data_IF_895358964417
#
_entry.id   IF_895358964417
#
_cell.length_a   1.000
_cell.length_b   1.000
_cell.length_c   1.000
_cell.angle_alpha   90.00
_cell.angle_beta   90.00
_cell.angle_gamma   90.00
#
_symmetry.space_group_name_H-M   'P 1'
#
loop_
_entity.id
_entity.type
_entity.pdbx_description
1 polymer ?
#
# COMPACT_ATOMS: atom_id res chain seq x y z
N UNK A 1 8.97 8.98 -10.31
CA UNK A 1 7.35 8.38 -10.37
C UNK A 1 6.86 9.05 -8.81
N UNK A 2 5.43 8.89 -8.69
CA UNK A 2 4.62 9.44 -7.95
C UNK A 2 3.24 8.28 -7.75
N UNK A 3 2.81 8.31 -6.39
CA UNK A 3 1.65 7.09 -5.87
C UNK A 3 1.07 7.80 -5.36
N UNK A 4 -0.38 6.82 -5.70
CA UNK A 4 -1.55 7.25 -4.66
C UNK A 4 -1.72 5.75 -4.23
N UNK A 5 -1.72 6.37 -2.99
CA UNK A 5 -2.36 4.97 -2.08
C UNK A 5 -3.62 5.27 -1.45
N UNK A 6 -4.61 4.93 -1.62
CA UNK A 6 -5.83 4.32 -1.14
C UNK A 6 -6.50 3.61 -0.50
N UNK A 7 -7.33 3.34 0.78
CA UNK A 7 -8.03 2.74 1.22
C UNK A 7 -9.61 3.23 1.12
N UNK A 8 -9.99 2.25 0.73
CA UNK A 8 -11.88 2.54 0.31
C UNK A 8 -12.72 1.12 1.14
N UNK A 9 -13.39 2.30 2.21
CA UNK A 9 -14.94 1.37 3.17
C UNK A 9 -15.39 1.33 2.15
N UNK A 10 -15.70 -0.30 1.69
CA UNK A 10 -16.54 -0.22 0.71
C UNK A 10 -18.16 -0.65 2.26
N UNK A 11 -19.48 -0.64 1.54
CA UNK A 11 -20.49 -1.05 1.95
C UNK A 11 -20.93 -2.37 2.21
N UNK A 12 -21.02 -2.39 2.98
CA UNK A 12 -21.73 -3.67 3.86
C UNK A 12 -22.39 -4.88 2.37
N UNK A 13 -21.74 -6.23 2.11
CA UNK A 13 -22.62 -6.68 1.08
C UNK A 13 -22.54 -6.35 -0.58
N UNK A 14 -21.29 -5.42 -0.41
CA UNK A 14 -20.93 -4.99 -2.14
C UNK A 14 -19.67 -4.92 -2.34
N UNK A 15 -18.37 -6.07 -1.68
CA UNK A 15 -17.64 -5.98 -1.97
C UNK A 15 -17.37 -6.87 -3.44
N UNK A 16 -17.88 -7.81 -3.42
CA UNK A 16 -17.76 -8.68 -4.90
C UNK A 16 -18.15 -7.66 -5.56
N UNK A 17 -19.29 -6.59 -5.81
CA UNK A 17 -19.71 -5.70 -7.37
C UNK A 17 -18.26 -4.91 -7.19
N UNK A 18 -18.08 -4.51 -6.17
CA UNK A 18 -16.97 -3.22 -6.43
C UNK A 18 -15.74 -3.72 -7.11
N UNK A 19 -15.15 -4.97 -6.50
CA UNK A 19 -14.24 -5.81 -7.02
C UNK A 19 -14.49 -5.89 -8.69
N UNK A 20 -15.38 -6.43 -8.68
CA UNK A 20 -15.52 -6.48 -10.33
C UNK A 20 -15.77 -5.49 -10.94
N UNK A 21 -16.17 -4.62 -10.60
CA UNK A 21 -16.12 -2.55 -11.05
C UNK A 21 -14.56 -2.64 -11.20
N UNK A 22 -14.05 -2.54 -9.98
CA UNK A 22 -12.74 -2.29 -10.79
C UNK A 22 -11.83 -3.28 -11.48
N UNK A 23 -11.63 -4.65 -11.58
CA UNK A 23 -11.80 -5.30 -12.36
C UNK A 23 -11.76 -4.92 -13.72
N UNK A 24 -13.24 -4.67 -13.93
CA UNK A 24 -13.22 -4.89 -15.85
C UNK A 24 -13.66 -3.23 -16.27
N UNK A 25 -13.97 -2.49 -15.45
CA UNK A 25 -13.91 -1.08 -15.68
C UNK A 25 -13.01 0.11 -15.57
N UNK A 26 -12.52 0.20 -14.19
CA UNK A 26 -11.41 0.75 -13.78
C UNK A 26 -9.97 0.96 -13.99
N UNK A 27 -9.63 -0.80 -14.15
CA UNK A 27 -8.31 -0.89 -14.55
C UNK A 27 -7.93 -0.46 -16.09
N UNK A 28 -8.64 -0.97 -17.00
CA UNK A 28 -8.75 -0.94 -18.41
C UNK A 28 -8.59 0.70 -18.51
N UNK A 29 -9.52 1.74 -18.13
CA UNK A 29 -9.68 3.00 -17.94
C UNK A 29 -8.25 3.74 -17.71
N UNK A 30 -7.78 2.97 -16.05
CA UNK A 30 -6.39 3.61 -15.24
C UNK A 30 -5.42 3.08 -16.47
N UNK A 31 -5.14 2.44 -17.06
CA UNK A 31 -4.31 1.95 -17.99
C UNK A 31 -4.03 2.76 -19.28
N UNK A 32 -5.38 2.70 -19.91
CA UNK A 32 -5.19 4.03 -20.92
C UNK A 32 -4.76 5.17 -20.43
N UNK A 33 -4.93 5.44 -19.18
CA UNK A 33 -4.45 6.49 -18.62
C UNK A 33 -3.21 7.00 -18.47
N UNK A 34 -2.62 5.76 -18.25
CA UNK A 34 -0.99 5.31 -17.95
C UNK A 34 -1.13 5.48 -16.60
N UNK A 35 -1.70 5.28 -15.61
CA UNK A 35 -2.12 4.51 -14.45
C UNK A 35 -1.62 2.99 -14.47
N UNK A 36 -0.38 2.59 -13.29
CA UNK A 36 0.14 1.45 -12.83
C UNK A 36 -0.43 0.90 -11.92
N UNK A 37 -1.05 0.05 -12.03
CA UNK A 37 -1.91 -0.77 -10.24
C UNK A 37 -0.55 -1.56 -9.90
N UNK A 38 0.22 -1.21 -8.68
CA UNK A 38 1.36 -1.73 -8.14
C UNK A 38 0.47 -2.86 -7.39
N UNK A 39 -0.62 -2.58 -6.60
CA UNK A 39 -1.12 -3.70 -6.22
C UNK A 39 -2.86 -3.18 -5.41
N UNK A 40 -4.01 -4.24 -5.41
CA UNK A 40 -5.13 -4.25 -4.98
C UNK A 40 -5.57 -5.36 -4.43
N UNK A 41 -5.96 -4.87 -2.76
CA UNK A 41 -5.70 -5.76 -1.54
C UNK A 41 -7.47 -5.69 -1.41
N UNK A 42 -7.76 -6.59 -0.77
CA UNK A 42 -8.91 -7.03 0.68
C UNK A 42 -8.13 -6.72 1.78
N UNK A 43 -9.05 -6.03 2.67
CA UNK A 43 -8.89 -6.39 4.00
C UNK A 43 -9.33 -7.51 5.03
N UNK A 44 -8.68 -8.83 5.10
CA UNK A 44 -9.92 -9.83 6.00
C UNK A 44 -10.42 -9.74 7.22
N UNK A 45 -11.69 -10.34 7.77
CA UNK A 45 -12.31 -9.71 8.40
C UNK A 45 -11.81 -9.85 9.56
N UNK A 46 -11.89 -9.35 10.69
CA UNK A 46 -10.94 -8.93 12.05
C UNK A 46 -9.46 -8.34 11.91
N UNK A 47 -9.42 -7.68 10.82
CA UNK A 47 -7.90 -6.66 10.54
C UNK A 47 -9.19 -5.23 10.08
N UNK A 48 -8.76 -4.07 10.99
CA UNK A 48 -9.33 -2.61 10.02
C UNK A 48 -10.90 -2.77 10.11
N UNK A 49 -10.99 -1.85 9.44
CA UNK A 49 -12.31 -1.59 9.27
C UNK A 49 -12.95 -2.56 7.84
N UNK A 50 -14.03 -3.57 8.18
CA UNK A 50 -14.22 -4.45 6.88
C UNK A 50 -15.52 -3.94 6.61
N UNK A 51 -16.14 -4.50 5.38
CA UNK A 51 -15.25 -4.44 4.12
C UNK A 51 -14.73 -3.53 3.84
N UNK A 52 -13.26 -3.76 3.75
CA UNK A 52 -12.01 -2.63 3.10
C UNK A 52 -11.11 -3.26 2.03
N UNK A 53 -10.62 -1.81 1.36
CA UNK A 53 -9.78 -2.51 -0.22
C UNK A 53 -8.41 -1.34 0.23
N UNK A 54 -7.23 -2.18 0.31
CA UNK A 54 -6.06 -1.13 -0.37
C UNK A 54 -5.82 -1.24 -1.40
N UNK A 55 -5.07 -0.13 -2.34
CA UNK A 55 -5.16 0.20 -3.48
C UNK A 55 -3.71 0.84 -3.48
N UNK A 56 -2.79 0.44 -4.52
CA UNK A 56 -1.87 1.38 -5.03
C UNK A 56 -1.28 1.54 -6.16
N UNK A 57 -0.90 3.26 -6.83
CA UNK A 57 -1.58 3.06 -8.27
C UNK A 57 -0.28 4.08 -8.20
N UNK A 58 0.81 3.42 -9.10
CA UNK A 58 2.00 4.31 -10.24
C UNK A 58 2.02 5.40 -10.77
N UNK A 59 2.20 6.48 -10.67
CA UNK A 59 1.84 7.91 -12.01
C UNK A 59 3.55 8.36 -12.03
N UNK A 60 3.43 7.87 -13.55
CA UNK A 60 4.78 8.97 -14.52
C UNK A 60 5.55 10.33 -13.40
N UNK A 61 4.41 11.19 -12.68
CA UNK A 61 5.15 11.60 -12.05
C UNK A 61 3.76 12.92 -11.46
N UNK A 62 4.39 14.16 -10.98
CA UNK A 62 3.57 15.29 -10.81
C UNK A 62 2.87 15.67 -11.94
N UNK A 63 2.96 15.97 -12.84
CA UNK A 63 2.60 16.74 -14.14
C UNK A 63 1.38 15.30 -14.65
N UNK A 64 1.80 14.21 -14.45
CA UNK A 64 0.95 13.54 -15.12
C UNK A 64 -0.06 13.06 -13.80
N UNK A 65 -0.11 13.49 -12.33
CA UNK A 65 -1.14 13.15 -11.64
C UNK A 65 -2.14 14.79 -11.50
N UNK A 66 -1.50 15.92 -11.93
CA UNK A 66 -1.80 17.21 -12.65
C UNK A 66 -2.89 16.79 -13.76
N UNK A 67 -2.49 16.49 -14.77
CA UNK A 67 -3.35 16.20 -15.88
C UNK A 67 -4.72 15.13 -15.64
N UNK A 68 -4.27 14.48 -14.79
CA UNK A 68 -5.73 13.67 -14.34
C UNK A 68 -6.44 14.51 -13.81
N UNK A 69 -5.92 15.21 -12.50
CA UNK A 69 -6.64 16.47 -11.67
C UNK A 69 -7.48 16.90 -12.78
N UNK A 70 -7.16 17.17 -13.67
CA UNK A 70 -8.07 18.28 -14.54
C UNK A 70 -8.82 17.84 -15.52
N UNK A 71 -8.38 16.45 -16.14
CA UNK A 71 -9.62 15.32 -16.30
C UNK A 71 -10.66 15.56 -15.74
N UNK A 72 -10.63 15.18 -14.77
CA UNK A 72 -12.02 15.11 -13.61
C UNK A 72 -12.43 16.34 -13.02
N UNK A 73 -11.86 17.41 -13.18
CA UNK A 73 -12.62 18.57 -12.37
C UNK A 73 -12.59 20.24 -13.54
N UNK A 74 -11.72 19.87 -14.53
CA UNK A 74 -11.85 21.41 -15.51
C UNK A 74 -12.62 21.15 -16.49
N UNK A 75 -13.98 21.94 -16.58
CA UNK A 75 -14.52 21.80 -18.16
C UNK A 75 -14.36 21.91 -18.95
N UNK A 76 -12.98 22.56 -19.59
CA UNK A 76 -12.40 22.35 -21.30
C UNK A 76 -11.59 20.98 -21.33
N UNK A 77 -11.68 20.18 -20.39
CA UNK A 77 -10.43 18.64 -20.24
C UNK A 77 -11.22 17.69 -19.48
N UNK A 78 -12.60 17.00 -19.15
CA UNK A 78 -13.44 16.73 -18.62
C UNK A 78 -13.27 15.42 -19.45
N UNK A 79 -13.00 14.09 -18.82
CA UNK A 79 -12.66 12.68 -19.41
C UNK A 79 -13.86 12.27 -18.71
N UNK A 80 -14.82 11.91 -19.69
CA UNK A 80 -16.51 10.90 -19.16
C UNK A 80 -16.35 9.61 -18.16
N UNK A 81 -15.01 9.30 -18.89
CA UNK A 81 -15.10 8.08 -18.03
C UNK A 81 -15.01 8.02 -16.60
N UNK A 82 -13.69 8.70 -16.87
CA UNK A 82 -13.36 8.83 -15.24
C UNK A 82 -14.53 9.78 -14.60
N UNK A 83 -14.99 10.54 -15.05
CA UNK A 83 -16.56 11.50 -14.34
C UNK A 83 -17.74 10.13 -13.97
N UNK A 84 -17.86 9.17 -14.66
CA UNK A 84 -19.01 7.73 -14.47
C UNK A 84 -18.30 7.16 -13.38
N UNK A 85 -17.05 7.23 -13.82
CA UNK A 85 -16.58 6.26 -12.28
C UNK A 85 -16.68 6.81 -11.30
N UNK A 86 -16.28 7.90 -10.87
CA UNK A 86 -16.38 9.13 -9.78
C UNK A 86 -18.10 9.05 -9.10
N UNK A 87 -18.62 9.41 -10.47
CA UNK A 87 -20.22 9.12 -9.74
C UNK A 87 -21.12 7.76 -9.24
N UNK A 88 -20.38 6.80 -10.16
CA UNK A 88 -20.79 5.58 -9.27
C UNK A 88 -19.99 4.84 -8.43
N UNK A 89 -18.95 5.65 -7.92
CA UNK A 89 -18.49 4.75 -6.40
C UNK A 89 -19.03 4.79 -5.76
N UNK A 90 -19.67 5.93 -5.17
CA UNK A 90 -20.68 6.44 -4.19
C UNK A 90 -21.68 4.97 -3.73
N UNK A 91 -21.83 4.61 -4.91
CA UNK A 91 -22.66 2.89 -4.96
C UNK A 91 -22.33 1.73 -4.20
N UNK A 92 -20.84 1.92 -4.27
CA UNK A 92 -20.04 0.55 -3.34
C UNK A 92 -19.36 1.03 -1.86
N UNK A 93 -18.88 2.02 -2.61
CA UNK A 93 -17.77 2.80 -1.47
C UNK A 93 -18.61 4.23 -0.58
N UNK A 94 -18.40 3.61 0.80
CA UNK A 94 -18.57 5.03 2.27
C UNK A 94 -17.87 5.94 2.17
N UNK A 95 -16.69 5.45 2.11
CA UNK A 95 -15.02 6.24 2.34
C UNK A 95 -14.58 5.97 1.48
N UNK A 96 -13.44 7.04 1.01
CA UNK A 96 -12.36 6.89 0.43
C UNK A 96 -11.31 7.83 1.31
N UNK A 97 -10.26 7.13 1.47
CA UNK A 97 -9.38 7.72 2.35
C UNK A 97 -7.91 8.08 1.29
N UNK A 98 -7.48 9.06 0.68
CA UNK A 98 -6.30 8.82 -0.41
C UNK A 98 -5.14 10.11 0.27
N UNK A 99 -3.83 9.30 -0.54
CA UNK A 99 -2.82 9.67 -0.12
C UNK A 99 -2.08 10.11 -1.09
N UNK A 100 -1.01 11.16 -1.80
CA UNK A 100 -0.23 11.37 -2.63
C UNK A 100 1.03 11.06 -1.81
N UNK A 101 1.49 10.13 -2.51
CA UNK A 101 3.24 9.59 -2.15
C UNK A 101 4.26 9.83 -2.74
N UNK A 102 5.42 10.09 -2.15
CA UNK A 102 6.91 9.56 -2.71
C UNK A 102 6.90 8.25 -2.51
N UNK A 103 7.92 7.37 -3.17
CA UNK A 103 8.33 6.43 -2.83
C UNK A 103 9.99 6.58 -2.31
N UNK A 104 10.44 5.78 -1.28
CA UNK A 104 11.67 5.64 -0.87
C UNK A 104 12.10 5.09 -1.80
N UNK A 105 13.99 4.78 -1.72
CA UNK A 105 15.08 4.53 -2.82
C UNK A 105 14.82 2.86 -2.68
N UNK A 106 14.05 2.03 -2.04
CA UNK A 106 13.79 0.61 -1.68
C UNK A 106 12.54 0.25 -2.83
N UNK A 107 11.34 1.19 -2.93
CA UNK A 107 10.15 0.91 -3.79
C UNK A 107 10.49 0.73 -4.80
N UNK A 108 10.26 -0.86 -5.63
CA UNK A 108 10.40 -0.83 -6.50
C UNK A 108 9.37 -0.40 -7.65
N UNK A 109 9.54 -0.20 -8.68
CA UNK A 109 8.14 0.29 -9.98
C UNK A 109 7.88 -0.60 -10.11
N UNK A 110 6.60 -0.60 -11.19
CA UNK A 110 5.46 -1.90 -11.03
C UNK A 110 6.07 -2.55 -12.56
N UNK A 111 7.13 -1.71 -12.75
CA UNK A 111 7.99 -2.34 -13.86
C UNK A 111 9.02 -3.45 -13.45
N UNK A 112 9.64 -3.33 -12.21
CA UNK A 112 10.95 -4.10 -11.69
C UNK A 112 9.95 -5.20 -10.42
N UNK A 113 9.03 -4.68 -9.98
CA UNK A 113 7.62 -5.59 -9.61
C UNK A 113 7.74 -6.96 -10.68
N UNK A 114 6.80 -7.00 -11.75
CA UNK A 114 7.11 -7.85 -13.02
C UNK A 114 8.10 -8.43 -13.30
N UNK A 115 9.27 -7.82 -13.86
CA UNK A 115 10.55 -8.14 -13.98
C UNK A 115 11.09 -9.35 -13.10
N UNK A 116 10.89 -8.74 -11.57
CA UNK A 116 11.50 -9.62 -9.76
C UNK A 116 10.69 -11.00 -10.18
N UNK A 117 8.87 -10.48 -10.71
CA UNK A 117 8.29 -11.94 -10.44
C UNK A 117 7.80 -11.76 -9.14
N UNK A 118 7.70 -10.23 -8.53
CA UNK A 118 7.10 -10.58 -6.95
C UNK A 118 5.92 -10.87 -7.03
N UNK A 119 5.79 -11.62 -5.77
CA UNK A 119 4.74 -12.46 -5.34
C UNK A 119 4.07 -12.00 -4.11
N UNK A 120 3.23 -12.50 -3.33
CA UNK A 120 2.94 -12.35 -2.24
C UNK A 120 1.23 -12.82 -2.16
N UNK A 121 1.06 -14.14 -1.34
CA UNK A 121 0.21 -14.71 -0.94
C UNK A 121 -0.77 -13.69 0.16
N UNK A 122 -0.48 -12.85 1.14
CA UNK A 122 -0.54 -12.18 2.09
C UNK A 122 0.79 -10.82 1.75
N UNK A 123 -0.49 -9.78 2.72
CA UNK A 123 0.53 -8.40 2.76
C UNK A 123 0.48 -8.10 4.01
N UNK A 124 1.67 -7.32 4.89
CA UNK A 124 0.95 -6.43 5.83
C UNK A 124 1.51 -4.85 5.35
N UNK A 125 0.23 -4.63 5.38
CA UNK A 125 -0.06 -2.94 5.34
C UNK A 125 0.11 -2.16 6.94
N UNK A 126 1.41 -1.38 6.98
CA UNK A 126 1.67 -0.54 7.90
C UNK A 126 1.21 1.03 7.84
N UNK A 127 0.59 1.58 8.81
CA UNK A 127 -0.03 3.00 8.60
C UNK A 127 0.88 3.55 9.54
N UNK A 128 2.09 4.14 9.43
CA UNK A 128 2.61 4.72 10.00
C UNK A 128 2.65 5.77 10.37
N UNK A 129 2.35 6.73 11.70
CA UNK A 129 2.35 7.90 12.14
C UNK A 129 3.52 8.70 12.83
N UNK A 130 4.29 8.82 12.43
CA UNK A 130 5.92 9.21 12.32
C UNK A 130 5.64 10.49 13.65
N UNK A 131 6.64 10.63 14.62
CA UNK A 131 6.75 11.69 15.42
C UNK A 131 7.13 13.29 14.40
N UNK A 132 6.71 13.99 14.69
CA UNK A 132 6.59 15.38 13.84
C UNK A 132 8.19 15.60 13.92
N UNK A 133 8.55 15.90 12.24
CA UNK A 133 10.31 16.29 12.08
C UNK A 133 10.56 14.84 11.70
N UNK A 134 10.34 14.03 12.22
CA UNK A 134 11.47 12.94 12.34
C UNK A 134 10.88 11.46 11.32
N UNK A 135 10.41 12.00 10.34
CA UNK A 135 9.72 11.03 8.89
C UNK A 135 11.02 10.70 8.36
N UNK A 136 12.38 11.47 7.83
CA UNK A 136 13.23 11.38 7.38
C UNK A 136 14.13 9.73 8.15
N UNK A 137 14.13 10.41 9.20
CA UNK A 137 15.28 9.68 10.16
C UNK A 137 14.36 7.72 10.19
N UNK A 138 13.02 8.14 10.16
CA UNK A 138 12.35 6.86 10.14
C UNK A 138 12.58 6.10 8.83
N UNK A 139 12.54 6.39 7.69
CA UNK A 139 12.91 6.19 6.48
C UNK A 139 13.97 5.57 6.51
N UNK A 140 14.86 6.46 6.87
CA UNK A 140 16.53 5.72 7.00
C UNK A 140 17.11 4.43 7.82
N UNK A 141 16.23 4.32 8.81
CA UNK A 141 16.31 3.40 9.92
C UNK A 141 15.73 1.70 9.06
N UNK A 142 14.52 2.59 8.82
CA UNK A 142 13.46 1.69 8.03
C UNK A 142 14.89 0.60 6.86
N UNK A 143 15.46 1.48 5.87
CA UNK A 143 16.06 1.32 4.43
C UNK A 143 17.67 0.77 5.08
N UNK A 144 18.12 1.12 6.08
CA UNK A 144 19.10 0.62 6.50
C UNK A 144 19.64 -0.37 7.63
N UNK A 145 18.12 -1.06 8.41
CA UNK A 145 18.07 -1.76 9.52
C UNK A 145 17.21 -2.54 9.68
N UNK A 146 16.15 -2.14 9.45
CA UNK A 146 14.89 -2.96 9.13
C UNK A 146 14.92 -4.14 8.12
N UNK A 147 15.47 -3.20 6.91
CA UNK A 147 14.87 -4.05 5.58
C UNK A 147 16.13 -5.10 5.04
N UNK A 148 17.29 -4.57 5.24
CA UNK A 148 18.55 -5.37 4.97
C UNK A 148 18.37 -6.59 5.91
N UNK A 149 17.89 -6.83 6.86
CA UNK A 149 17.80 -7.47 7.82
C UNK A 149 17.01 -8.91 8.31
N UNK A 150 15.76 -7.96 8.51
CA UNK A 150 14.67 -8.30 9.23
C UNK A 150 13.70 -9.17 7.95
N UNK A 151 13.77 -8.21 6.71
CA UNK A 151 12.78 -9.03 5.44
C UNK A 151 14.11 -10.30 4.77
N UNK A 152 15.13 -9.97 4.75
CA UNK A 152 15.47 -10.94 4.38
C UNK A 152 15.98 -12.23 5.02
N UNK A 153 15.72 -12.18 6.63
CA UNK A 153 15.76 -13.34 7.29
C UNK A 153 14.19 -14.34 7.71
N UNK A 154 13.26 -13.16 7.63
CA UNK A 154 11.99 -13.34 7.70
C UNK A 154 10.80 -13.90 6.01
N UNK A 155 11.60 -14.35 4.75
CA UNK A 155 11.04 -14.69 3.66
C UNK A 155 10.21 -13.22 3.51
N UNK A 156 10.23 -11.64 4.23
CA UNK A 156 9.71 -11.08 3.73
C UNK A 156 10.04 -10.63 2.50
N UNK A 157 9.55 -9.54 1.21
CA UNK A 157 9.99 -8.57 0.15
C UNK A 157 8.83 -7.53 0.58
N UNK A 158 9.58 -6.22 0.20
CA UNK A 158 8.92 -4.95 -0.13
C UNK A 158 8.29 -5.02 -0.83
N UNK A 159 7.12 -4.59 -1.18
CA UNK A 159 5.81 -4.09 -1.77
C UNK A 159 5.90 -2.44 -2.14
N UNK A 160 6.29 -1.66 -1.49
CA UNK A 160 6.42 -0.53 -0.99
C UNK A 160 6.87 0.32 0.41
N UNK A 161 7.62 1.13 0.27
CA UNK A 161 7.96 1.82 1.00
C UNK A 161 7.38 3.36 1.13
N UNK A 162 6.07 3.90 0.91
CA UNK A 162 6.10 5.45 0.54
C UNK A 162 5.86 6.34 1.72
N UNK A 163 5.95 7.67 1.58
CA UNK A 163 5.71 8.85 2.21
C UNK A 163 5.16 9.86 1.85
N UNK A 164 4.81 10.55 2.64
CA UNK A 164 3.63 11.57 2.04
C UNK A 164 4.80 13.53 2.61
N UNK A 165 4.86 14.40 1.52
CA UNK A 165 5.64 15.49 2.02
C UNK A 165 4.70 16.45 2.34
N UNK A 166 3.81 16.41 1.96
CA UNK A 166 2.41 16.78 2.49
C UNK A 166 1.33 16.56 3.73
N UNK A 167 1.60 15.15 4.30
CA UNK A 167 1.39 15.00 5.65
C UNK A 167 2.72 14.27 6.20
N UNK A 168 3.53 15.57 6.53
CA UNK A 168 5.02 14.93 7.20
C UNK A 168 5.31 13.71 8.25
N UNK A 169 3.79 13.40 8.65
CA UNK A 169 4.23 12.53 9.39
C UNK A 169 3.23 11.33 8.81
N UNK A 170 3.43 11.01 8.09
CA UNK A 170 2.53 9.65 7.69
C UNK A 170 3.31 9.06 6.53
N UNK A 171 3.91 7.69 6.70
CA UNK A 171 4.19 6.96 5.68
C UNK A 171 3.36 5.24 5.53
N UNK A 172 3.46 4.87 5.01
CA UNK A 172 3.33 3.67 4.43
C UNK A 172 4.19 2.76 4.12
N UNK A 173 3.80 1.41 4.73
CA UNK A 173 5.08 0.33 4.29
C UNK A 173 4.47 -0.65 4.11
N UNK A 174 4.10 -1.48 3.12
CA UNK A 174 3.88 -2.96 2.47
C UNK A 174 4.79 -4.05 2.24
N UNK A 175 4.66 -5.36 2.79
CA UNK A 175 5.50 -6.01 2.76
C UNK A 175 4.49 -7.32 2.47
N UNK A 176 5.46 -7.98 1.61
CA UNK A 176 4.47 -9.07 1.00
C UNK A 176 5.28 -10.42 2.00
N UNK A 177 4.40 -11.36 2.06
CA UNK A 177 5.27 -12.30 2.75
C UNK A 177 4.90 -13.74 2.03
N UNK A 178 5.93 -14.33 2.08
CA UNK A 178 6.55 -15.39 1.06
C UNK A 178 5.82 -16.53 1.41
N UNK A 179 6.00 -17.49 0.50
CA UNK A 179 5.04 -18.86 0.74
C UNK A 179 5.10 -19.86 2.20
N UNK A 180 6.76 -19.40 2.95
CA UNK A 180 7.09 -19.65 3.96
C UNK A 180 6.74 -18.83 5.75
N UNK A 181 6.08 -18.21 5.18
CA UNK A 181 5.54 -17.27 6.27
C UNK A 181 4.76 -18.11 7.55
N UNK A 182 4.13 -19.25 7.34
CA UNK A 182 3.92 -20.38 8.03
C UNK A 182 5.29 -20.43 9.03
N UNK A 183 6.51 -20.38 8.50
CA UNK A 183 7.50 -20.41 9.46
C UNK A 183 8.09 -19.46 10.05
N UNK A 184 7.63 -18.44 9.29
CA UNK A 184 8.14 -16.95 10.28
C UNK A 184 7.25 -16.73 11.99
N UNK A 185 6.39 -16.78 11.89
CA UNK A 185 5.59 -16.69 13.00
C UNK A 185 5.25 -18.20 13.27
N UNK A 186 5.95 -18.41 14.13
CA UNK A 186 6.32 -19.89 14.61
C UNK A 186 5.13 -20.21 15.39
N UNK A 187 4.18 -21.25 15.31
CA UNK A 187 2.87 -21.81 15.98
C UNK A 187 2.89 -22.13 17.13
N UNK A 188 3.97 -21.78 17.78
CA UNK A 188 3.94 -22.06 19.08
C UNK A 188 3.56 -21.98 20.52
N UNK A 189 3.14 -22.18 20.62
CA UNK A 189 2.67 -22.03 22.73
C UNK A 189 4.14 -21.36 23.36
N UNK A 190 4.38 -20.04 23.06
CA UNK A 190 5.23 -19.50 24.22
C UNK A 190 6.86 -20.00 23.65
N UNK A 191 7.27 -20.03 22.44
CA UNK A 191 8.51 -19.68 21.47
C UNK A 191 8.50 -18.41 21.73
N UNK A 192 8.69 -17.36 22.46
CA UNK A 192 9.25 -16.09 22.48
C UNK A 192 10.08 -15.77 21.22
N UNK A 193 10.31 -14.84 20.08
CA UNK A 193 11.30 -14.41 18.81
C UNK A 193 12.40 -14.84 19.98
N UNK A 194 13.16 -15.04 19.61
CA UNK A 194 14.71 -14.78 19.97
C UNK A 194 15.24 -13.75 19.35
N UNK A 195 14.97 -12.17 19.56
CA UNK A 195 15.01 -10.93 19.06
C UNK A 195 16.26 -11.42 19.34
N UNK A 196 16.90 -11.20 18.25
CA UNK A 196 18.41 -10.64 18.28
C UNK A 196 18.81 -9.94 18.18
N UNK A 197 20.09 -9.14 18.68
CA UNK A 197 20.37 -8.04 18.59
C UNK A 197 19.99 -6.59 18.14
N UNK A 198 20.31 -7.15 16.64
CA UNK A 198 19.73 -6.00 15.84
C UNK A 198 18.07 -5.72 15.46
N UNK A 199 17.24 -6.69 16.08
CA UNK A 199 15.99 -6.89 16.16
C UNK A 199 15.78 -6.01 17.31
N UNK A 200 16.04 -6.02 17.99
CA UNK A 200 15.98 -5.36 19.39
C UNK A 200 16.45 -4.00 19.46
N UNK A 201 17.41 -3.28 18.68
CA UNK A 201 17.90 -2.31 17.84
C UNK A 201 16.64 -1.51 16.80
N UNK A 202 16.18 -2.65 16.08
CA UNK A 202 15.29 -1.43 15.24
C UNK A 202 14.13 -1.37 16.60
N UNK A 203 13.52 -2.13 17.20
CA UNK A 203 12.79 -2.22 18.23
C UNK A 203 12.75 -0.60 18.73
N UNK A 204 13.63 -1.02 19.53
CA UNK A 204 14.36 0.32 20.21
C UNK A 204 14.55 1.91 19.27
N UNK A 205 15.05 1.79 18.35
CA UNK A 205 15.11 2.57 17.33
C UNK A 205 14.00 3.16 16.54
N UNK A 206 13.06 1.96 16.24
CA UNK A 206 11.65 2.12 15.21
C UNK A 206 10.73 2.58 16.42
N UNK A 207 10.21 2.24 17.39
CA UNK A 207 9.58 3.06 18.17
C UNK A 207 9.64 3.93 18.83
N UNK A 208 10.63 4.34 18.68
CA UNK A 208 10.95 6.10 19.42
C UNK A 208 10.98 7.46 18.47
N UNK A 209 10.47 6.58 16.71
CA UNK A 209 10.39 7.91 15.76
C UNK A 209 8.62 7.38 15.31
N UNK A 210 8.15 6.55 15.85
CA UNK A 210 6.66 6.68 15.86
C UNK A 210 5.32 7.01 16.74
N UNK A 211 4.59 7.71 16.48
CA UNK A 211 3.85 8.34 17.68
C UNK A 211 2.78 7.22 17.84
N UNK A 212 2.30 6.16 16.45
CA UNK A 212 1.55 5.55 16.60
C UNK A 212 1.72 4.78 15.16
N UNK A 213 0.99 3.74 15.21
CA UNK A 213 0.88 2.54 13.70
C UNK A 213 -0.34 1.66 13.61
N UNK A 214 -0.60 1.50 12.83
CA UNK A 214 -1.83 0.64 12.67
C UNK A 214 -1.55 -0.28 11.45
N UNK A 215 -1.13 -1.51 11.73
CA UNK A 215 -0.93 -2.61 11.17
C UNK A 215 -2.56 -3.43 11.21
N UNK A 216 -2.33 -3.72 9.06
CA UNK A 216 -3.43 -5.08 8.99
C UNK A 216 -2.64 -5.67 7.56
N UNK A 217 -3.34 -7.03 8.11
CA UNK A 217 -3.39 -7.70 6.79
C UNK A 217 -4.33 -7.60 5.71
N UNK A 218 -3.46 -7.60 4.30
CA UNK A 218 -4.42 -7.49 3.46
C UNK A 218 -3.52 -8.34 2.26
N UNK A 219 -4.95 -9.14 1.64
CA UNK A 219 -4.95 -10.15 0.72
C UNK A 219 -4.95 -9.54 -0.78
N UNK A 220 -3.76 -9.79 -1.70
CA UNK A 220 -4.07 -9.43 -2.88
C UNK A 220 -5.31 -9.89 -3.54
N UNK A 221 -5.73 -9.29 -4.68
CA UNK A 221 -7.13 -10.09 -5.98
C UNK A 221 -6.36 -10.27 -7.00
N UNK A 222 -7.71 -10.80 -7.50
CA UNK A 222 -7.05 -11.93 -9.15
C UNK A 222 -6.35 -11.07 -9.80
N UNK A 223 -6.34 -9.46 -9.87
CA UNK A 223 -5.77 -8.54 -10.49
C UNK A 223 -4.94 -7.85 -10.20
N UNK A 224 -4.76 -8.08 -8.58
CA UNK A 224 -3.00 -7.21 -8.43
C UNK A 224 -1.91 -7.77 -8.96
N UNK A 225 -1.19 -6.78 -9.57
CA UNK A 225 0.65 -6.88 -9.43
C UNK A 225 1.08 -7.75 -8.72
N UNK A 226 1.29 -7.34 -7.14
CA UNK A 226 1.22 -8.45 -6.25
C UNK A 226 0.31 -9.54 -6.20
N UNK A 227 0.46 -10.54 -6.48
CA UNK A 227 0.12 -11.78 -6.33
C UNK A 227 0.17 -13.14 -6.64
#
# INVERSE_FOLDING_TARGET
>A
MLYLHEINQVRPGRLDQFLAAVEHDYLPMAEGLGIRNVGYWTVPPGHGSWPETVAVWELDGYDHYLDLTRRRHDPSRLDADLRAWDANLGEWVQRTEGMVCLPSSMTPTVAEIRERGLKAKLCTHELIHNEPGRQEDYLKIVEEFYFKRVASLAGRSIVGLYWSPWKNTRTVCIWGQGEEWDTVYPRGKGEHFKVDDESAMWKTLGLQLRKDWDDRWIVPTSFSTVR
#
